data_IF_459507572405
#
_entry.id   IF_459507572405
#
_cell.length_a   1.000
_cell.length_b   1.000
_cell.length_c   1.000
_cell.angle_alpha   90.00
_cell.angle_beta   90.00
_cell.angle_gamma   90.00
#
_symmetry.space_group_name_H-M   'P 1'
#
loop_
_entity.id
_entity.type
_entity.pdbx_description
1 polymer ?
#
# COMPACT_ATOMS: atom_id res chain seq x y z
N UNK A 1 -22.23 5.24 8.55
CA UNK A 1 -23.23 5.48 9.18
C UNK A 1 -25.02 5.61 7.98
N UNK A 2 -24.89 7.04 8.41
CA UNK A 2 -25.96 8.25 7.51
C UNK A 2 -26.11 7.34 5.98
N UNK A 3 -24.88 6.86 5.36
CA UNK A 3 -25.30 6.53 3.90
C UNK A 3 -25.58 5.07 3.80
N UNK A 4 -25.58 4.45 5.07
CA UNK A 4 -25.73 3.23 4.78
C UNK A 4 -27.67 2.85 5.25
N UNK A 5 -27.83 3.92 5.76
CA UNK A 5 -29.22 3.80 6.25
C UNK A 5 -29.84 4.97 4.94
N UNK A 6 -29.79 5.39 4.55
CA UNK A 6 -29.96 6.14 3.14
C UNK A 6 -30.12 5.07 2.24
N UNK A 7 -29.53 4.01 1.94
CA UNK A 7 -29.00 3.19 1.08
C UNK A 7 -29.84 1.84 0.65
N UNK A 8 -29.97 1.54 2.52
CA UNK A 8 -31.35 0.42 3.13
C UNK A 8 -33.00 1.09 2.72
N UNK A 9 -33.08 2.50 2.54
CA UNK A 9 -34.22 3.58 2.40
C UNK A 9 -34.61 3.28 0.90
N UNK A 10 -33.80 3.35 0.10
CA UNK A 10 -32.87 3.40 -1.00
C UNK A 10 -34.11 2.09 -2.02
N UNK A 11 -33.23 1.45 -1.46
CA UNK A 11 -33.80 -0.48 -1.58
C UNK A 11 -35.16 -0.82 -1.40
N UNK A 12 -35.45 0.13 -0.48
CA UNK A 12 -36.79 -0.46 0.32
C UNK A 12 -37.89 0.29 -0.97
N UNK A 13 -37.26 1.37 -1.49
CA UNK A 13 -38.77 2.05 -2.18
C UNK A 13 -38.69 1.72 -3.21
N UNK A 14 -36.96 1.30 -4.13
CA UNK A 14 -37.42 0.82 -5.35
C UNK A 14 -37.99 -0.93 -5.35
N UNK A 15 -37.80 -1.66 -4.50
CA UNK A 15 -38.61 -2.65 -4.96
C UNK A 15 -39.97 -2.54 -4.65
N UNK A 16 -40.34 -1.64 -4.33
CA UNK A 16 -42.23 -1.25 -3.54
C UNK A 16 -42.47 -0.87 -4.99
N UNK A 17 -42.19 0.29 -5.78
CA UNK A 17 -42.15 1.43 -7.04
C UNK A 17 -42.72 0.43 -8.33
N UNK A 18 -41.62 -0.99 -8.26
CA UNK A 18 -41.57 -1.32 -9.81
C UNK A 18 -42.69 -2.61 -9.54
N UNK A 19 -43.40 -2.74 -8.45
CA UNK A 19 -44.66 -3.64 -8.39
C UNK A 19 -46.16 -3.11 -8.60
N UNK A 20 -46.03 -1.77 -8.98
CA UNK A 20 -47.46 -0.72 -9.18
C UNK A 20 -46.93 0.36 -10.44
N UNK A 21 -45.80 0.78 -10.98
CA UNK A 21 -46.03 1.40 -11.88
C UNK A 21 -46.44 1.04 -13.49
N UNK A 22 -47.16 1.68 -14.41
CA UNK A 22 -48.06 1.80 -15.46
C UNK A 22 -46.42 1.42 -16.57
N UNK A 23 -46.40 0.84 -17.23
CA UNK A 23 -45.22 0.81 -18.21
C UNK A 23 -44.60 1.90 -18.73
N UNK A 24 -44.91 3.29 -18.97
CA UNK A 24 -44.37 4.30 -19.57
C UNK A 24 -43.48 5.31 -18.97
N UNK A 25 -43.77 5.06 -17.59
CA UNK A 25 -42.43 5.28 -16.58
C UNK A 25 -41.33 4.74 -16.25
N UNK A 26 -41.23 3.49 -16.22
CA UNK A 26 -40.50 2.07 -16.43
C UNK A 26 -38.95 3.00 -17.43
N UNK A 27 -39.12 3.34 -18.21
CA UNK A 27 -37.98 3.58 -19.27
C UNK A 27 -37.20 4.84 -19.11
N UNK A 28 -37.81 5.38 -17.93
CA UNK A 28 -37.08 7.03 -17.42
C UNK A 28 -36.46 6.83 -16.08
N UNK A 29 -36.70 6.20 -15.13
CA UNK A 29 -36.59 5.48 -13.93
C UNK A 29 -35.50 4.06 -14.53
N UNK A 30 -35.46 4.02 -15.37
CA UNK A 30 -34.33 2.70 -15.71
C UNK A 30 -32.93 3.61 -16.16
N UNK A 31 -33.30 4.57 -16.82
CA UNK A 31 -31.79 5.42 -17.77
C UNK A 31 -31.32 6.43 -16.44
N UNK A 32 -32.21 6.78 -15.30
CA UNK A 32 -31.58 7.07 -13.94
C UNK A 32 -30.86 6.60 -13.20
N UNK A 33 -31.40 5.12 -13.21
CA UNK A 33 -30.54 3.97 -12.38
C UNK A 33 -29.33 3.20 -13.44
N UNK A 34 -29.18 3.53 -14.70
CA UNK A 34 -28.28 3.08 -15.74
C UNK A 34 -26.70 4.24 -15.07
N UNK A 35 -27.45 5.20 -15.59
CA UNK A 35 -26.63 6.86 -15.68
C UNK A 35 -26.05 6.73 -14.15
N UNK A 36 -26.34 6.33 -13.00
CA UNK A 36 -25.59 6.28 -11.55
C UNK A 36 -24.80 4.84 -11.64
N UNK A 37 -25.23 3.82 -12.22
CA UNK A 37 -24.29 2.78 -12.05
C UNK A 37 -23.13 3.31 -12.44
N UNK A 38 -23.47 3.71 -13.84
CA UNK A 38 -21.93 4.16 -14.61
C UNK A 38 -21.08 5.23 -13.86
N UNK A 39 -21.99 5.63 -13.41
CA UNK A 39 -20.79 6.85 -12.67
C UNK A 39 -20.21 6.50 -11.52
N UNK A 40 -21.06 5.30 -10.73
CA UNK A 40 -20.07 4.64 -9.33
C UNK A 40 -19.47 3.81 -9.70
N UNK A 41 -19.53 3.53 -11.49
CA UNK A 41 -18.59 2.33 -11.54
C UNK A 41 -17.60 2.66 -11.85
N UNK A 42 -17.68 3.70 -12.86
CA UNK A 42 -15.71 4.96 -12.43
C UNK A 42 -15.44 5.07 -12.17
N UNK A 43 -16.15 5.90 -10.96
CA UNK A 43 -15.51 6.44 -9.50
C UNK A 43 -14.59 5.00 -9.02
N UNK A 44 -15.14 4.06 -9.13
CA UNK A 44 -14.64 2.64 -8.21
C UNK A 44 -13.26 2.22 -8.87
N UNK A 45 -13.69 2.33 -10.36
CA UNK A 45 -12.50 1.38 -11.60
C UNK A 45 -11.19 2.35 -10.96
N UNK A 46 -11.39 3.87 -11.14
CA UNK A 46 -10.20 4.86 -11.01
C UNK A 46 -9.53 4.63 -9.90
N UNK A 47 -10.21 4.24 -8.87
CA UNK A 47 -9.95 3.82 -7.20
C UNK A 47 -8.95 2.99 -6.87
N UNK A 48 -9.68 1.93 -7.73
CA UNK A 48 -8.96 1.20 -7.80
C UNK A 48 -7.90 1.03 -8.59
N UNK A 49 -7.18 1.36 -9.73
CA UNK A 49 -6.20 1.75 -10.61
C UNK A 49 -5.07 2.06 -9.88
N UNK A 50 -5.65 3.13 -8.95
CA UNK A 50 -4.79 3.80 -7.87
C UNK A 50 -4.33 3.16 -6.92
N UNK A 51 -5.22 2.38 -6.39
CA UNK A 51 -4.58 1.31 -5.54
C UNK A 51 -3.80 0.66 -5.82
N UNK A 52 -4.25 -0.21 -6.90
CA UNK A 52 -3.07 -1.33 -7.99
C UNK A 52 -2.21 -0.43 -8.42
N UNK A 53 -1.59 0.64 -8.69
CA UNK A 53 -0.55 1.32 -9.26
C UNK A 53 0.57 1.26 -7.53
N UNK A 54 -0.10 2.13 -6.87
CA UNK A 54 0.29 2.07 -5.23
C UNK A 54 0.97 1.09 -4.75
N UNK A 55 0.09 -0.16 -4.92
CA UNK A 55 0.60 -1.56 -4.28
C UNK A 55 2.00 -2.03 -5.47
N UNK A 56 2.15 -1.70 -6.58
CA UNK A 56 2.72 -1.89 -7.50
C UNK A 56 4.30 -1.50 -7.03
N UNK A 57 4.19 0.03 -6.50
CA UNK A 57 5.12 0.80 -6.37
C UNK A 57 5.97 -0.07 -5.36
N UNK A 58 4.99 -0.47 -4.39
CA UNK A 58 5.95 -0.92 -3.26
C UNK A 58 6.11 -2.70 -2.83
N UNK A 59 5.72 -2.69 -3.99
CA UNK A 59 6.37 -4.54 -3.86
C UNK A 59 6.82 -4.55 -4.76
N UNK A 60 7.32 -3.64 -5.96
CA UNK A 60 8.74 -3.89 -7.38
C UNK A 60 10.08 -3.35 -6.11
N UNK A 61 9.97 -2.58 -5.18
CA UNK A 61 10.69 -2.63 -4.54
C UNK A 61 11.57 -3.46 -2.95
N UNK A 62 10.52 -4.14 -2.66
CA UNK A 62 10.90 -5.31 -1.96
C UNK A 62 11.42 -6.58 -2.82
N UNK A 63 11.40 -7.10 -3.91
CA UNK A 63 11.35 -8.25 -4.86
C UNK A 63 13.06 -7.80 -5.08
N UNK A 64 13.30 -6.66 -4.46
CA UNK A 64 14.84 -5.95 -5.05
C UNK A 64 16.16 -6.46 -3.84
N UNK A 65 15.63 -7.06 -2.70
CA UNK A 65 16.75 -7.18 -1.64
C UNK A 65 16.79 -8.36 -1.51
N UNK A 66 16.80 -9.68 -1.94
CA UNK A 66 17.47 -10.85 -1.62
C UNK A 66 16.32 -12.20 -2.48
N UNK A 67 17.42 -12.79 -2.76
CA UNK A 67 16.87 -14.09 -3.50
C UNK A 67 15.81 -14.79 -2.59
N UNK A 68 16.12 -14.93 -1.55
CA UNK A 68 15.19 -15.40 -0.23
C UNK A 68 13.76 -14.67 0.00
N UNK A 69 13.65 -13.46 -0.22
CA UNK A 69 12.40 -12.52 -0.63
C UNK A 69 11.63 -12.75 -1.65
N UNK A 70 12.12 -13.36 -2.39
CA UNK A 70 11.82 -13.55 -4.06
C UNK A 70 10.15 -14.10 -3.63
N UNK A 71 10.25 -14.84 -2.86
CA UNK A 71 9.37 -15.98 -2.57
C UNK A 71 8.37 -15.14 -1.56
N UNK A 72 8.03 -14.20 -1.08
CA UNK A 72 7.50 -13.14 -0.02
C UNK A 72 6.98 -12.10 -1.07
N UNK A 73 7.69 -11.76 -1.80
CA UNK A 73 6.83 -10.66 -3.52
C UNK A 73 6.54 -11.11 -3.93
N UNK A 74 6.76 -12.63 -4.84
CA UNK A 74 6.13 -13.67 -5.69
C UNK A 74 4.58 -13.95 -4.98
N UNK A 75 4.59 -14.29 -3.86
CA UNK A 75 3.06 -14.49 -3.23
C UNK A 75 2.57 -13.85 -3.12
N UNK A 76 2.90 -12.10 -2.74
CA UNK A 76 1.88 -11.09 -2.64
C UNK A 76 1.61 -10.52 -3.80
N UNK A 77 1.97 -10.33 -4.79
CA UNK A 77 1.70 -9.94 -6.31
C UNK A 77 0.78 -10.97 -6.50
N UNK A 78 1.09 -12.85 -6.61
CA UNK A 78 0.26 -13.53 -6.53
C UNK A 78 -1.37 -13.69 -6.25
N UNK A 79 -1.28 -13.28 -4.83
CA UNK A 79 -2.34 -12.75 -3.98
C UNK A 79 -3.15 -11.94 -4.88
N UNK A 80 -2.46 -10.51 -5.36
CA UNK A 80 -3.44 -9.58 -6.02
C UNK A 80 -3.95 -9.56 -7.19
N UNK A 81 -3.16 -11.33 -8.32
CA UNK A 81 -3.81 -11.37 -9.36
C UNK A 81 -5.11 -12.30 -9.09
N UNK A 82 -4.94 -12.88 -8.00
CA UNK A 82 -5.83 -14.27 -8.05
C UNK A 82 -7.02 -13.80 -7.41
N UNK A 83 -6.74 -12.11 -6.51
CA UNK A 83 -8.43 -12.00 -6.16
C UNK A 83 -8.97 -10.80 -7.85
N UNK A 84 -7.63 -10.37 -8.05
CA UNK A 84 -8.45 -9.66 -9.18
C UNK A 84 -9.36 -10.86 -10.64
N UNK A 85 -8.62 -11.38 -10.76
CA UNK A 85 -9.05 -13.14 -11.27
C UNK A 85 -10.51 -13.31 -10.60
N UNK A 86 -10.36 -13.57 -9.23
CA UNK A 86 -11.76 -13.81 -8.95
C UNK A 86 -12.85 -12.88 -9.04
N UNK A 87 -12.49 -11.45 -9.05
CA UNK A 87 -13.42 -10.70 -9.11
C UNK A 87 -13.54 -10.47 -10.61
N UNK A 88 -13.26 -10.50 -11.18
CA UNK A 88 -13.75 -10.86 -12.64
C UNK A 88 -14.86 -11.81 -12.87
N UNK A 89 -13.95 -12.54 -12.73
CA UNK A 89 -15.31 -14.21 -12.20
C UNK A 89 -16.63 -13.99 -11.85
N UNK A 90 -16.53 -12.99 -10.62
CA UNK A 90 -17.89 -12.92 -10.04
C UNK A 90 -18.94 -11.85 -10.95
N UNK A 91 -18.10 -11.29 -11.35
CA UNK A 91 -18.30 -10.28 -12.13
C UNK A 91 -19.34 -10.86 -13.49
N UNK A 92 -18.49 -11.57 -14.41
CA UNK A 92 -19.15 -12.18 -15.13
C UNK A 92 -20.19 -13.26 -14.73
N UNK A 93 -19.99 -13.71 -14.06
CA UNK A 93 -21.38 -14.35 -13.47
C UNK A 93 -22.24 -13.88 -12.89
N UNK A 94 -22.48 -12.98 -12.62
CA UNK A 94 -22.94 -11.36 -12.42
C UNK A 94 -24.01 -11.13 -13.89
N UNK A 95 -23.19 -11.03 -14.68
CA UNK A 95 -23.84 -10.92 -16.02
C UNK A 95 -24.63 -11.98 -16.34
N UNK A 96 -24.01 -12.77 -16.86
CA UNK A 96 -24.87 -14.26 -17.41
C UNK A 96 -26.09 -14.40 -16.21
N UNK A 97 -25.96 -14.35 -14.99
CA UNK A 97 -27.32 -14.41 -14.28
C UNK A 97 -28.06 -13.50 -14.88
N UNK A 98 -27.79 -12.50 -15.30
CA UNK A 98 -29.00 -11.62 -15.44
C UNK A 98 -29.46 -11.85 -17.10
N UNK A 99 -28.71 -12.02 -17.72
CA UNK A 99 -29.01 -12.89 -18.83
C UNK A 99 -29.84 -13.90 -19.25
N UNK A 100 -29.64 -14.89 -17.78
CA UNK A 100 -29.85 -16.22 -17.68
C UNK A 100 -31.36 -16.09 -16.72
N UNK A 101 -31.61 -15.18 -16.19
CA UNK A 101 -32.63 -14.85 -15.19
C UNK A 101 -33.64 -16.14 -15.59
N UNK A 102 -34.32 -16.33 -16.20
CA UNK A 102 -35.61 -17.41 -16.32
C UNK A 102 -35.30 -19.15 -15.79
N UNK A 103 -33.65 -19.34 -15.18
CA UNK A 103 -33.08 -20.19 -15.21
C UNK A 103 -32.21 -20.20 -13.78
N UNK A 104 -33.27 -20.81 -12.31
CA UNK A 104 -32.89 -20.77 -11.40
C UNK A 104 -31.63 -21.18 -11.07
N UNK A 105 -30.71 -22.46 -11.65
CA UNK A 105 -29.54 -23.29 -11.68
C UNK A 105 -28.61 -21.64 -11.34
N UNK A 106 -28.55 -20.74 -12.72
CA UNK A 106 -27.64 -19.41 -12.73
C UNK A 106 -28.02 -18.76 -11.52
N UNK A 107 -29.14 -18.51 -10.97
CA UNK A 107 -29.09 -17.82 -9.84
C UNK A 107 -28.20 -18.35 -8.62
N UNK A 108 -28.71 -19.61 -8.22
CA UNK A 108 -28.19 -20.27 -7.47
C UNK A 108 -26.56 -20.44 -7.32
N UNK A 109 -26.17 -21.02 -8.82
CA UNK A 109 -24.48 -20.81 -8.96
C UNK A 109 -23.85 -19.49 -8.32
N UNK A 110 -24.36 -18.35 -9.03
CA UNK A 110 -23.86 -16.62 -8.69
C UNK A 110 -24.12 -16.90 -7.19
N UNK A 111 -25.36 -17.09 -6.37
CA UNK A 111 -25.77 -16.80 -5.15
C UNK A 111 -24.64 -17.45 -4.16
N UNK A 112 -23.92 -18.50 -4.69
CA UNK A 112 -23.40 -19.42 -3.81
C UNK A 112 -21.68 -18.73 -3.84
N UNK A 113 -21.26 -18.69 -5.11
CA UNK A 113 -20.03 -17.44 -5.67
C UNK A 113 -19.83 -16.22 -4.69
N UNK A 114 -20.94 -15.73 -4.80
CA UNK A 114 -21.03 -14.38 -4.46
C UNK A 114 -21.10 -14.73 -2.78
N UNK A 115 -21.40 -15.60 -2.03
CA UNK A 115 -21.55 -15.49 -0.69
C UNK A 115 -19.97 -15.95 0.00
N UNK A 116 -19.54 -16.41 -1.10
CA UNK A 116 -17.88 -16.96 -1.15
C UNK A 116 -16.84 -15.65 -0.93
N UNK A 117 -17.48 -14.86 -1.81
CA UNK A 117 -16.58 -13.74 -1.86
C UNK A 117 -17.13 -12.66 -1.14
N UNK A 118 -18.07 -12.49 -0.49
CA UNK A 118 -18.34 -11.91 0.49
C UNK A 118 -17.60 -12.18 1.81
N UNK A 119 -17.64 -13.20 2.28
CA UNK A 119 -16.99 -13.73 3.72
C UNK A 119 -15.41 -13.45 3.49
N UNK A 120 -14.88 -13.24 2.05
CA UNK A 120 -13.23 -13.30 1.44
C UNK A 120 -13.21 -11.57 1.90
N UNK A 121 -13.79 -10.64 1.06
CA UNK A 121 -13.55 -9.59 1.56
C UNK A 121 -14.18 -9.11 2.98
N UNK A 122 -14.88 -9.72 4.00
CA UNK A 122 -14.74 -9.30 5.42
C UNK A 122 -13.41 -9.51 6.16
N UNK A 123 -13.21 -10.60 5.59
CA UNK A 123 -12.04 -11.78 6.12
C UNK A 123 -11.18 -10.92 5.76
N UNK A 124 -10.93 -10.38 4.95
CA UNK A 124 -9.48 -9.53 4.76
C UNK A 124 -9.87 -8.23 4.94
N UNK A 125 -10.61 -7.25 5.10
CA UNK A 125 -10.96 -5.98 5.15
C UNK A 125 -10.83 -5.89 6.86
N UNK A 126 -11.36 -6.85 7.59
CA UNK A 126 -10.75 -6.93 9.30
C UNK A 126 -9.28 -7.33 9.30
N UNK A 127 -8.59 -8.03 8.61
CA UNK A 127 -6.90 -8.58 8.96
C UNK A 127 -6.24 -7.38 8.41
N UNK A 128 -6.58 -6.32 7.45
CA UNK A 128 -6.14 -4.98 6.54
C UNK A 128 -6.07 -3.96 8.34
N UNK A 129 -7.47 -4.08 8.62
CA UNK A 129 -7.76 -3.13 9.91
C UNK A 129 -6.86 -3.81 11.13
N UNK A 130 -6.58 -4.74 11.00
CA UNK A 130 -5.62 -5.34 12.11
C UNK A 130 -4.19 -4.68 12.37
N UNK A 131 -4.06 -4.92 10.89
CA UNK A 131 -2.51 -4.78 10.74
C UNK A 131 -2.56 -3.21 10.51
N UNK A 132 -3.00 -1.98 9.46
CA UNK A 132 -3.34 -1.10 10.11
C UNK A 132 -2.88 -0.65 11.49
N UNK A 133 -3.69 -0.68 12.14
CA UNK A 133 -3.16 -0.68 13.64
C UNK A 133 -2.18 -1.38 14.65
N UNK A 134 -1.87 -2.32 14.16
CA UNK A 134 -0.95 -3.08 14.81
C UNK A 134 0.51 -3.12 14.67
N UNK A 135 0.79 -2.69 12.76
CA UNK A 135 2.11 -2.09 12.18
C UNK A 135 2.45 -1.10 13.11
N UNK A 136 2.19 -0.07 13.93
CA UNK A 136 2.53 1.32 14.15
C UNK A 136 3.34 0.64 15.25
N UNK A 137 2.28 -0.29 16.27
CA UNK A 137 3.36 -0.70 17.65
C UNK A 137 4.81 -1.87 17.17
N UNK A 138 4.59 -2.41 16.56
CA UNK A 138 5.35 -3.22 16.19
C UNK A 138 6.26 -2.85 15.69
N UNK A 139 6.38 -1.35 14.59
CA UNK A 139 6.96 -0.89 14.64
C UNK A 139 8.16 0.28 15.40
N UNK A 140 7.26 1.03 16.38
CA UNK A 140 8.05 1.45 17.42
C UNK A 140 9.07 0.28 18.13
N UNK A 141 8.27 -0.75 18.54
CA UNK A 141 9.03 -1.94 19.14
C UNK A 141 10.35 -2.18 18.69
N UNK A 142 9.98 -2.38 17.16
CA UNK A 142 11.47 -2.62 16.50
C UNK A 142 12.41 -1.72 17.19
N UNK A 143 12.34 -0.02 16.47
CA UNK A 143 13.53 0.80 16.81
C UNK A 143 13.62 1.04 18.81
N UNK A 144 13.18 0.61 19.39
CA UNK A 144 13.44 0.32 20.74
C UNK A 144 14.31 -0.35 21.45
N UNK A 145 14.28 -1.51 20.19
CA UNK A 145 15.03 -2.84 21.17
C UNK A 145 14.48 -3.75 21.67
N UNK A 146 13.13 -3.85 21.42
CA UNK A 146 12.41 -4.94 22.12
C UNK A 146 12.57 -5.96 21.44
N UNK A 147 13.09 -7.13 22.06
CA UNK A 147 13.73 -7.92 20.97
C UNK A 147 12.83 -9.02 21.69
N UNK A 148 12.00 -9.36 22.95
CA UNK A 148 12.05 -10.78 23.44
C UNK A 148 10.76 -11.26 23.13
N UNK A 149 9.65 -9.89 22.68
CA UNK A 149 8.40 -10.54 22.28
C UNK A 149 8.18 -11.55 21.23
N UNK A 150 8.57 -11.53 20.37
CA UNK A 150 8.47 -11.61 18.51
C UNK A 150 9.34 -13.29 18.62
N UNK A 151 9.07 -13.87 18.93
CA UNK A 151 9.92 -15.39 18.46
C UNK A 151 9.46 -16.19 17.04
N UNK A 152 10.45 -15.25 15.84
CA UNK A 152 10.38 -15.83 14.70
C UNK A 152 10.84 -14.77 13.76
N UNK A 153 10.90 -13.25 14.44
CA UNK A 153 11.35 -11.92 13.32
C UNK A 153 12.78 -11.57 13.90
N UNK A 154 13.53 -12.61 14.72
CA UNK A 154 14.76 -12.17 14.81
C UNK A 154 15.95 -11.72 13.81
N UNK A 155 15.96 -12.79 12.79
CA UNK A 155 16.48 -12.77 11.22
C UNK A 155 16.44 -11.46 10.74
N UNK A 156 15.07 -10.66 10.35
CA UNK A 156 14.60 -9.65 9.87
C UNK A 156 14.51 -8.65 10.71
N UNK A 157 14.73 -8.78 11.77
CA UNK A 157 15.39 -7.74 12.84
C UNK A 157 16.79 -7.31 12.85
N UNK A 158 17.59 -8.33 12.98
CA UNK A 158 19.01 -8.22 12.67
C UNK A 158 19.47 -8.01 11.27
N UNK A 159 18.70 -7.98 10.13
CA UNK A 159 18.65 -7.42 8.91
C UNK A 159 18.63 -6.42 8.42
N UNK A 160 17.52 -6.02 9.21
CA UNK A 160 17.46 -4.52 9.51
C UNK A 160 18.46 -3.54 9.89
N UNK A 161 18.83 -4.24 11.65
CA UNK A 161 19.37 -3.38 12.42
C UNK A 161 20.82 -3.06 11.46
N UNK A 162 21.29 -4.12 10.61
CA UNK A 162 22.77 -4.23 9.79
C UNK A 162 22.74 -3.27 8.91
N UNK A 163 21.34 -3.08 7.94
CA UNK A 163 20.84 -1.95 6.91
C UNK A 163 21.12 -0.61 7.53
N UNK A 164 20.37 -0.34 8.82
CA UNK A 164 20.45 1.07 9.67
C UNK A 164 21.78 1.55 9.70
N UNK A 165 22.33 0.33 10.37
CA UNK A 165 23.82 1.09 11.03
C UNK A 165 24.80 1.29 9.71
N UNK A 166 24.65 0.28 8.74
CA UNK A 166 25.49 0.32 7.57
C UNK A 166 25.18 2.11 6.68
N UNK A 167 23.81 2.04 6.87
CA UNK A 167 22.90 3.44 6.23
C UNK A 167 23.43 4.67 6.98
N UNK A 168 23.59 4.99 8.15
CA UNK A 168 24.15 5.63 9.07
C UNK A 168 25.62 5.79 8.82
N UNK A 169 26.13 4.60 9.00
CA UNK A 169 27.93 4.54 9.57
C UNK A 169 28.72 5.59 8.07
N UNK A 170 27.66 4.68 7.01
CA UNK A 170 28.36 5.27 5.51
C UNK A 170 28.48 6.45 5.27
N UNK A 171 27.42 7.13 5.64
CA UNK A 171 27.89 8.70 4.88
C UNK A 171 28.37 9.05 6.05
N UNK A 172 28.49 8.87 7.17
CA UNK A 172 28.76 8.97 8.56
C UNK A 172 30.85 9.29 8.34
N UNK A 173 30.80 8.21 7.90
CA UNK A 173 32.10 7.62 7.93
C UNK A 173 33.17 7.98 6.18
N UNK A 174 32.45 8.47 5.68
CA UNK A 174 33.27 8.67 4.08
C UNK A 174 32.90 10.15 3.61
N UNK A 175 31.90 10.27 4.07
CA UNK A 175 31.75 11.56 3.65
C UNK A 175 32.18 13.47 4.33
N UNK A 176 32.43 13.78 3.19
CA UNK A 176 32.88 15.35 3.94
C UNK A 176 34.56 15.30 4.82
N UNK A 177 35.28 13.78 4.37
CA UNK A 177 36.50 14.00 4.69
C UNK A 177 37.33 13.87 3.94
N UNK A 178 39.10 13.63 4.18
CA UNK A 178 40.03 13.91 3.32
C UNK A 178 39.45 13.42 2.17
N UNK A 179 39.40 11.95 1.48
CA UNK A 179 38.64 11.60 0.45
C UNK A 179 37.62 11.51 -0.15
N UNK A 180 36.84 12.31 0.01
CA UNK A 180 35.39 12.77 0.18
C UNK A 180 35.06 14.43 0.73
N UNK A 181 35.66 15.09 0.16
CA UNK A 181 35.93 16.64 0.97
C UNK A 181 34.35 17.18 0.35
N UNK A 182 33.87 18.04 1.20
CA UNK A 182 32.15 18.85 1.06
C UNK A 182 32.52 19.92 0.21
N UNK A 183 31.43 20.55 -0.44
CA UNK A 183 31.62 21.77 -1.35
C UNK A 183 31.75 23.00 -0.20
N UNK A 184 32.65 23.96 -0.68
CA UNK A 184 33.01 25.59 0.02
C UNK A 184 31.37 26.34 -0.24
N UNK A 185 30.83 26.70 0.61
CA UNK A 185 29.97 27.16 0.64
C UNK A 185 28.54 26.91 1.02
N UNK A 186 28.72 25.65 1.66
CA UNK A 186 28.09 24.78 2.44
C UNK A 186 28.14 25.75 4.15
N UNK A 187 26.90 26.22 4.37
CA UNK A 187 27.02 26.99 5.81
C UNK A 187 26.13 25.21 6.27
N UNK A 188 27.20 24.81 6.89
CA UNK A 188 27.09 23.62 7.92
C UNK A 188 26.42 23.76 9.33
N UNK A 189 26.94 25.40 10.20
CA UNK A 189 26.59 25.89 10.96
C UNK A 189 24.49 26.41 11.18
N UNK A 190 24.90 26.60 9.98
CA UNK A 190 23.12 26.52 10.06
C UNK A 190 22.14 26.12 9.95
N UNK A 191 22.82 24.90 9.21
CA UNK A 191 21.45 23.54 8.82
C UNK A 191 21.94 22.56 9.38
N UNK A 192 23.06 22.28 10.36
CA UNK A 192 23.54 21.05 11.11
C UNK A 192 23.86 21.57 12.53
N UNK A 193 23.49 20.77 13.28
CA UNK A 193 23.67 20.65 14.75
C UNK A 193 25.30 20.51 14.89
N UNK A 194 26.10 20.60 15.80
CA UNK A 194 26.95 20.39 16.55
C UNK A 194 26.89 19.07 17.13
N UNK A 195 25.75 18.75 18.08
CA UNK A 195 25.09 17.51 19.01
C UNK A 195 25.01 16.53 18.15
N UNK A 196 24.61 16.21 17.06
CA UNK A 196 23.95 15.82 15.97
C UNK A 196 25.38 15.22 15.63
N UNK A 197 26.26 16.09 14.97
CA UNK A 197 27.52 15.84 14.32
C UNK A 197 27.90 14.71 15.62
N UNK A 198 28.84 15.03 16.78
CA UNK A 198 29.18 14.49 17.85
C UNK A 198 28.54 12.73 18.05
N UNK A 199 27.18 12.30 17.68
CA UNK A 199 26.45 10.75 17.86
C UNK A 199 27.38 10.27 16.77
N UNK A 200 28.21 11.14 15.53
CA UNK A 200 28.75 10.20 14.69
C UNK A 200 30.16 10.16 14.79
N UNK A 201 30.69 10.91 15.79
CA UNK A 201 32.02 11.01 16.28
C UNK A 201 32.90 12.33 14.93
N UNK A 202 31.56 13.33 14.64
CA UNK A 202 32.00 14.17 13.82
C UNK A 202 31.81 15.86 14.77
N UNK A 203 32.85 16.79 14.18
CA UNK A 203 32.49 18.18 14.85
C UNK A 203 32.89 18.66 13.31
N UNK A 204 32.51 20.14 13.75
CA UNK A 204 32.96 21.37 12.68
C UNK A 204 34.49 21.77 13.27
N UNK A 205 35.02 21.45 14.55
CA UNK A 205 36.22 22.06 15.18
C UNK A 205 36.89 21.10 14.81
N UNK A 206 38.35 21.46 14.97
CA UNK A 206 39.37 20.27 15.28
C UNK A 206 39.32 19.66 16.80
N UNK A 207 38.50 18.43 16.93
CA UNK A 207 38.98 18.24 18.14
C UNK A 207 40.11 16.71 18.60
N UNK A 208 40.84 16.12 19.40
CA UNK A 208 41.51 15.00 19.54
C UNK A 208 40.66 13.81 18.82
N UNK A 209 39.49 13.54 19.27
CA UNK A 209 38.38 12.18 19.61
C UNK A 209 37.70 12.65 18.11
N UNK A 210 37.28 13.53 17.97
CA UNK A 210 36.15 13.73 16.52
C UNK A 210 36.97 13.86 15.29
N UNK A 211 36.36 13.76 14.00
CA UNK A 211 36.69 14.07 12.63
C UNK A 211 36.03 15.09 12.55
N UNK A 212 36.99 16.41 12.17
CA UNK A 212 36.70 17.37 11.55
C UNK A 212 35.20 17.35 10.39
N UNK A 213 34.80 18.14 10.16
CA UNK A 213 34.32 18.69 8.76
C UNK A 213 35.34 19.14 7.41
N UNK A 214 35.82 18.26 6.73
CA UNK A 214 36.14 19.05 5.75
C UNK A 214 36.06 19.56 4.24
N UNK A 215 36.22 20.73 3.91
CA UNK A 215 35.88 21.39 2.81
C UNK A 215 36.65 21.61 1.85
N UNK A 216 36.44 21.59 0.62
CA UNK A 216 37.59 21.90 -0.20
C UNK A 216 37.17 22.59 -1.37
N UNK A 217 37.64 23.12 -1.89
CA UNK A 217 37.34 24.85 -3.34
C UNK A 217 37.68 24.03 -4.48
N UNK A 218 38.12 22.59 -5.16
CA UNK A 218 38.24 21.88 -5.60
C UNK A 218 36.93 22.09 -6.93
N UNK A 219 37.34 22.37 -8.07
CA UNK A 219 36.40 22.68 -9.39
C UNK A 219 35.55 21.52 -9.21
N UNK A 220 36.11 20.33 -9.21
CA UNK A 220 34.98 18.77 -9.33
C UNK A 220 34.57 18.61 -7.83
N UNK A 221 33.82 19.05 -6.76
CA UNK A 221 33.25 18.70 -5.77
C UNK A 221 31.98 18.20 -6.00
N UNK A 222 31.85 17.23 -4.79
CA UNK A 222 30.54 16.34 -5.11
C UNK A 222 29.69 16.77 -4.41
N UNK A 223 28.42 16.61 -4.39
CA UNK A 223 27.16 17.68 -3.74
C UNK A 223 26.44 16.17 -3.52
N UNK A 224 26.48 15.04 -3.78
CA UNK A 224 26.01 14.03 -2.96
C UNK A 224 26.68 13.22 -2.49
N UNK A 225 26.88 12.52 -1.45
CA UNK A 225 27.34 11.43 -0.82
C UNK A 225 27.62 10.17 -1.93
N UNK A 226 26.77 10.12 -2.56
CA UNK A 226 26.88 9.28 -3.99
C UNK A 226 27.33 9.10 -4.83
N UNK A 227 27.84 10.21 -5.54
CA UNK A 227 29.12 10.42 -6.51
C UNK A 227 30.26 10.68 -6.01
N UNK A 228 30.19 10.59 -4.48
CA UNK A 228 31.54 10.78 -4.15
C UNK A 228 31.92 9.08 -3.91
N UNK A 229 30.80 8.32 -3.36
CA UNK A 229 31.14 7.02 -3.11
C UNK A 229 31.72 6.38 -3.97
N UNK A 230 30.97 6.48 -5.56
CA UNK A 230 31.31 5.80 -6.53
C UNK A 230 32.30 6.58 -7.52
N UNK A 231 32.76 8.08 -7.09
CA UNK A 231 34.58 8.27 -7.00
C UNK A 231 35.27 7.49 -6.72
N UNK A 232 35.20 7.18 -5.02
CA UNK A 232 35.98 6.30 -4.30
C UNK A 232 36.38 4.82 -4.28
N UNK A 233 35.61 4.33 -4.79
CA UNK A 233 35.13 3.09 -5.01
C UNK A 233 36.26 2.21 -6.32
N UNK A 234 36.41 3.75 -7.32
CA UNK A 234 36.78 3.05 -8.60
C UNK A 234 38.17 3.15 -8.19
N UNK A 235 38.75 3.95 -7.02
CA UNK A 235 40.04 4.15 -6.58
C UNK A 235 40.82 2.99 -6.44
N UNK A 236 41.86 1.80 -7.03
CA UNK A 236 42.29 1.07 -6.36
C UNK A 236 42.54 1.14 -4.67
N UNK A 237 43.14 2.20 -4.41
CA UNK A 237 43.24 2.40 -2.73
C UNK A 237 42.42 1.99 -1.86
N UNK A 238 41.15 1.85 -2.32
CA UNK A 238 40.28 1.47 -1.29
C UNK A 238 39.12 -0.01 -1.72
N UNK A 239 40.38 -0.87 -2.06
CA UNK A 239 39.97 -2.46 -2.04
C UNK A 239 39.06 -3.01 -1.17
N UNK A 240 39.06 -2.56 0.16
CA UNK A 240 38.03 -2.99 1.03
C UNK A 240 36.92 -1.62 1.85
N UNK A 241 36.39 -1.05 0.40
CA UNK A 241 35.17 -0.33 0.69
C UNK A 241 33.96 -1.37 0.48
N UNK A 242 33.40 -1.63 0.76
CA UNK A 242 32.65 -2.70 1.11
C UNK A 242 31.36 -2.47 0.38
N UNK A 243 30.94 -3.13 -1.25
CA UNK A 243 29.84 -2.93 -2.15
C UNK A 243 28.70 -2.92 -1.77
N UNK A 244 28.44 -1.49 -1.81
CA UNK A 244 26.93 -1.49 -1.60
C UNK A 244 26.05 -2.37 -2.82
N UNK A 245 25.03 -3.22 -2.57
CA UNK A 245 24.34 -4.08 -3.67
C UNK A 245 23.50 -3.32 -4.16
N UNK A 246 22.93 -3.53 -5.62
CA UNK A 246 22.44 -2.91 -6.09
C UNK A 246 20.96 -2.14 -5.78
N UNK A 247 20.49 -3.13 -5.09
CA UNK A 247 19.11 -3.44 -4.47
C UNK A 247 19.09 -2.65 -3.22
N UNK A 248 20.30 -2.58 -2.63
CA UNK A 248 20.45 -1.59 -1.53
C UNK A 248 20.42 0.02 -2.12
N UNK A 249 21.12 -0.09 -2.86
CA UNK A 249 20.83 1.58 -3.39
C UNK A 249 19.70 1.70 -3.94
N UNK A 250 18.87 0.80 -4.75
CA UNK A 250 17.60 0.73 -4.93
C UNK A 250 16.62 1.88 -3.59
N UNK A 251 16.69 0.84 -2.65
CA UNK A 251 15.61 0.80 -1.23
C UNK A 251 16.72 2.35 -0.93
N UNK A 252 17.64 2.28 -0.84
CA UNK A 252 17.79 4.07 0.14
C UNK A 252 17.82 4.99 -0.79
N UNK A 253 17.90 4.95 -2.36
CA UNK A 253 17.03 6.38 -3.19
C UNK A 253 15.84 6.61 -3.05
N UNK A 254 14.66 5.08 -2.92
CA UNK A 254 13.55 5.57 -2.95
C UNK A 254 13.04 5.85 -1.32
N UNK A 255 13.64 5.06 -0.17
CA UNK A 255 13.34 5.67 0.91
C UNK A 255 13.43 7.51 1.43
N UNK A 256 14.53 7.66 0.94
CA UNK A 256 15.09 9.26 0.55
C UNK A 256 14.42 9.87 -0.27
N UNK A 257 14.19 9.58 -1.61
CA UNK A 257 12.86 10.28 -2.73
C UNK A 257 11.82 10.90 -2.31
N UNK A 258 11.25 9.20 -1.60
CA UNK A 258 9.71 9.22 -0.80
C UNK A 258 9.48 10.06 -0.23
N UNK A 259 10.53 9.63 1.51
CA UNK A 259 10.00 10.50 2.63
C UNK A 259 11.07 10.89 3.03
N UNK A 260 12.07 11.82 2.59
CA UNK A 260 13.04 12.86 2.39
C UNK A 260 13.49 12.39 3.74
N UNK A 261 14.18 11.09 4.09
CA UNK A 261 14.56 10.62 5.46
C UNK A 261 16.15 10.22 4.89
N UNK A 262 16.75 9.55 5.91
CA UNK A 262 17.67 9.06 5.74
C UNK A 262 18.11 8.22 7.50
N UNK A 263 18.47 6.81 7.19
CA UNK A 263 18.37 5.63 8.64
C UNK A 263 17.24 5.13 8.47
N UNK A 264 16.86 4.37 8.73
CA UNK A 264 15.60 3.78 9.32
C UNK A 264 15.50 3.74 10.55
N UNK A 265 15.46 3.76 11.53
CA UNK A 265 15.93 3.74 13.04
C UNK A 265 16.16 5.19 13.26
N UNK A 266 17.41 5.46 13.17
CA UNK A 266 18.31 6.69 13.42
C UNK A 266 18.19 7.36 12.28
N UNK A 267 17.96 8.91 12.60
CA UNK A 267 18.34 9.60 11.55
C UNK A 267 19.81 10.01 11.43
N UNK A 268 20.57 9.67 9.75
CA UNK A 268 21.98 9.79 9.47
C UNK A 268 22.31 11.13 9.75
N UNK A 269 23.95 11.50 9.63
CA UNK A 269 24.15 12.49 9.66
C UNK A 269 24.13 13.44 7.94
N UNK A 270 24.18 12.43 6.88
CA UNK A 270 24.03 13.14 6.16
C UNK A 270 23.18 12.12 5.41
N UNK A 271 22.55 12.79 3.90
CA UNK A 271 21.41 12.14 3.07
C UNK A 271 22.72 11.00 1.95
N UNK A 272 21.87 10.53 1.04
CA UNK A 272 22.66 9.33 0.38
C UNK A 272 23.01 10.23 -1.04
N UNK A 273 21.39 10.56 -1.33
CA UNK A 273 21.45 11.08 -3.10
C UNK A 273 20.90 12.11 -3.10
N UNK A 274 20.27 13.44 -2.11
CA UNK A 274 20.36 14.52 -1.64
C UNK A 274 21.46 15.71 -1.82
N UNK A 275 21.33 16.62 -2.18
CA UNK A 275 22.13 17.52 -2.21
C UNK A 275 22.99 18.36 -0.51
N UNK A 276 24.16 17.67 -0.06
CA UNK A 276 24.32 17.99 1.29
C UNK A 276 23.73 20.11 1.63
N UNK A 277 23.58 20.72 0.71
CA UNK A 277 23.10 22.21 1.04
C UNK A 277 21.79 21.92 1.34
N UNK A 278 20.91 20.96 1.60
CA UNK A 278 19.61 20.77 1.73
C UNK A 278 19.15 20.72 3.08
N UNK A 279 20.92 20.35 3.79
CA UNK A 279 20.89 20.17 5.67
C UNK A 279 20.52 18.54 5.89
N UNK A 280 20.71 18.06 7.11
CA UNK A 280 20.28 16.94 7.79
C UNK A 280 19.11 16.74 7.55
N UNK A 281 19.02 15.26 7.20
CA UNK A 281 17.32 14.90 7.32
C UNK A 281 16.66 15.24 8.55
N UNK A 282 14.89 15.43 8.32
CA UNK A 282 14.37 15.85 9.07
C UNK A 282 13.55 14.94 10.26
N UNK A 283 13.76 13.74 9.79
CA UNK A 283 13.24 12.33 10.38
C UNK A 283 13.99 10.68 9.60
N UNK A 284 13.73 9.91 10.57
CA UNK A 284 13.78 8.93 10.22
C UNK A 284 13.03 8.20 8.99
N UNK A 285 13.46 7.50 8.38
CA UNK A 285 12.81 6.81 7.23
C UNK A 285 11.31 5.60 7.95
N UNK A 286 11.38 5.51 9.14
CA UNK A 286 10.82 4.89 9.93
C UNK A 286 8.92 5.70 10.06
N UNK A 287 9.68 7.10 10.39
CA UNK A 287 8.16 8.19 10.72
C UNK A 287 7.64 7.98 9.26
N UNK A 288 8.18 8.86 8.56
CA UNK A 288 7.56 8.45 6.78
C UNK A 288 6.69 7.14 6.56
N UNK A 289 7.60 5.97 6.76
CA UNK A 289 6.96 4.74 6.60
C UNK A 289 5.58 4.34 7.14
N UNK A 290 5.76 4.89 8.86
CA UNK A 290 4.68 4.89 9.64
C UNK A 290 3.33 5.80 9.01
N UNK A 291 4.01 6.34 8.59
CA UNK A 291 2.83 7.49 8.15
C UNK A 291 1.87 7.09 7.04
N UNK A 292 2.98 6.38 6.07
CA UNK A 292 2.19 5.86 4.83
C UNK A 292 1.52 4.60 5.15
N UNK A 293 2.09 3.51 6.25
CA UNK A 293 1.31 2.54 6.16
C UNK A 293 0.25 2.64 7.10
N UNK A 294 0.22 3.71 7.73
CA UNK A 294 -1.16 4.02 8.48
C UNK A 294 -2.29 4.21 7.91
N UNK A 295 -2.07 5.39 6.79
CA UNK A 295 -2.58 5.78 5.65
C UNK A 295 -2.99 4.61 4.84
N UNK A 296 -3.08 4.03 4.08
CA UNK A 296 -2.88 3.07 3.20
C UNK A 296 -3.77 1.50 2.96
N UNK A 297 -3.20 0.96 4.42
CA UNK A 297 -3.76 -0.46 4.89
C UNK A 297 -5.04 -0.10 5.21
N UNK A 298 -4.94 1.06 6.24
CA UNK A 298 -6.56 1.14 6.96
C UNK A 298 -7.92 1.88 5.78
N UNK A 299 -7.14 2.43 4.90
CA UNK A 299 -7.94 3.05 3.42
C UNK A 299 -8.27 1.50 3.02
N UNK A 300 -7.53 0.95 2.55
CA UNK A 300 -7.80 0.06 1.77
C UNK A 300 -8.87 -1.41 2.76
N UNK A 301 -8.68 -1.39 4.04
CA UNK A 301 -9.49 -2.30 4.87
C UNK A 301 -10.93 -1.70 5.08
N UNK A 302 -10.82 -0.27 5.38
CA UNK A 302 -12.25 0.31 4.24
C UNK A 302 -12.68 0.34 3.88
N UNK A 303 -12.40 0.12 1.97
CA UNK A 303 -12.90 -0.03 1.17
C UNK A 303 -13.62 -1.15 0.91
N UNK A 304 -12.88 -2.45 1.70
CA UNK A 304 -13.33 -3.64 1.57
C UNK A 304 -14.32 -4.30 2.37
N UNK A 305 -14.51 -3.40 3.39
CA UNK A 305 -15.44 -3.47 4.23
C UNK A 305 -16.81 -2.71 3.66
N UNK A 306 -16.48 -1.43 3.12
CA UNK A 306 -17.85 -1.17 1.53
C UNK A 306 -17.93 -1.82 0.85
N UNK A 307 -17.17 -2.56 0.05
CA UNK A 307 -17.56 -3.26 -0.59
C UNK A 307 -18.32 -4.71 0.13
N UNK A 308 -17.84 -5.27 0.74
CA UNK A 308 -18.67 -6.57 1.86
C UNK A 308 -20.13 -5.81 2.00
N UNK A 309 -20.01 -4.59 2.52
CA UNK A 309 -21.29 -3.99 2.45
C UNK A 309 -22.42 -4.25 1.39
N UNK A 310 -22.38 -3.31 0.16
CA UNK A 310 -22.89 -3.51 -0.75
C UNK A 310 -23.04 -4.81 -1.42
N UNK A 311 -21.90 -5.51 -1.29
CA UNK A 311 -22.37 -7.13 -2.16
C UNK A 311 -23.30 -7.96 -1.34
N UNK A 312 -22.93 -7.96 0.21
CA UNK A 312 -23.43 -8.46 1.06
C UNK A 312 -25.41 -7.98 0.50
N UNK A 313 -25.66 -6.83 0.51
CA UNK A 313 -26.88 -5.75 0.24
C UNK A 313 -27.84 -6.66 -1.58
N UNK A 314 -26.14 -6.58 -1.80
CA UNK A 314 -26.61 -7.54 -3.23
C UNK A 314 -27.34 -8.79 -3.01
N UNK A 315 -26.33 -9.67 -2.41
CA UNK A 315 -27.20 -10.87 -2.37
C UNK A 315 -28.26 -11.37 -1.49
N UNK A 316 -28.53 -10.40 -0.79
CA UNK A 316 -30.18 -10.43 0.10
C UNK A 316 -31.20 -10.04 -1.09
N UNK A 317 -30.77 -9.00 -1.70
CA UNK A 317 -31.65 -8.48 -3.13
C UNK A 317 -32.05 -9.73 -3.68
N UNK A 318 -31.24 -10.70 -4.50
CA UNK A 318 -30.78 -11.77 -5.37
C UNK A 318 -31.86 -12.91 -4.79
N UNK A 319 -31.12 -12.96 -3.80
CA UNK A 319 -31.98 -14.27 -2.63
C UNK A 319 -33.33 -14.07 -2.49
N UNK A 320 -34.10 -12.68 -2.46
CA UNK A 320 -35.23 -12.41 -2.34
C UNK A 320 -35.91 -12.26 -3.61
N UNK A 321 -35.12 -11.77 -4.61
CA UNK A 321 -35.93 -12.41 -6.13
C UNK A 321 -35.83 -13.96 -6.20
N UNK A 322 -34.54 -14.64 -6.02
CA UNK A 322 -35.28 -16.35 -6.19
C UNK A 322 -36.04 -16.75 -5.45
N UNK A 323 -36.06 -16.39 -3.95
CA UNK A 323 -37.42 -16.80 -3.41
C UNK A 323 -39.13 -16.48 -3.34
N UNK A 324 -39.14 -15.67 -4.77
CA UNK A 324 -40.48 -15.26 -4.90
C UNK A 324 -40.72 -15.69 -5.68
N UNK A 325 -42.22 -17.26 -5.12
CA UNK A 325 -42.54 -17.86 -5.92
C UNK A 325 -43.68 -17.21 -7.04
N UNK A 326 -43.89 -17.66 -8.25
CA UNK A 326 -44.41 -17.47 -9.60
C UNK A 326 -46.24 -17.99 -8.97
N UNK A 327 -46.72 -17.26 -8.47
CA UNK A 327 -48.30 -17.98 -8.45
C UNK A 327 -48.56 -17.98 -9.91
N UNK A 328 -47.93 -17.65 -10.35
CA UNK A 328 -48.88 -17.82 -12.12
C UNK A 328 -48.90 -18.39 -12.78
N UNK A 329 -47.54 -19.05 -12.68
CA UNK A 329 -47.20 -20.75 -13.68
C UNK A 329 -48.25 -21.59 -12.96
N UNK A 330 -48.72 -21.67 -11.35
CA UNK A 330 -49.68 -22.48 -10.32
C UNK A 330 -51.36 -22.24 -11.04
N UNK A 331 -51.37 -21.32 -11.44
CA UNK A 331 -52.94 -20.93 -12.05
C UNK A 331 -52.90 -21.10 -13.68
N UNK A 332 -51.87 -21.33 -14.61
CA UNK A 332 -52.17 -21.74 -15.67
C UNK A 332 -52.26 -23.12 -15.50
N UNK A 333 -51.42 -23.59 -15.18
CA UNK A 333 -51.59 -25.17 -14.92
C UNK A 333 -53.24 -25.68 -14.48
N UNK A 334 -53.88 -25.14 -13.70
CA UNK A 334 -55.29 -25.26 -13.61
C UNK A 334 -55.91 -25.02 -14.34
N UNK A 335 -55.72 -23.92 -14.63
CA UNK A 335 -57.28 -22.63 -15.52
C UNK A 335 -57.23 -24.14 -17.15
N UNK A 336 -56.47 -24.83 -17.35
CA UNK A 336 -56.34 -25.70 -18.18
C UNK A 336 -57.13 -27.14 -17.88
N UNK A 337 -57.97 -27.57 -17.36
CA UNK A 337 -58.60 -28.84 -16.66
C UNK A 337 -60.15 -28.53 -16.59
N UNK A 338 -60.59 -27.34 -16.44
CA UNK A 338 -61.73 -26.82 -16.42
C UNK A 338 -63.12 -27.06 -17.31
N UNK A 339 -62.70 -26.81 -18.78
CA UNK A 339 -63.62 -26.74 -20.02
C UNK A 339 -63.45 -28.68 -20.15
N UNK A 340 -64.26 -29.49 -19.62
CA UNK A 340 -64.75 -30.64 -20.20
C UNK A 340 -66.32 -31.30 -19.59
#
# INVERSE_FOLDING_TARGET
MKLIIYFIFLTRQQCVIVARTNVSNLHQEYQQVYQWYQSSYFSSTELFLRIFSASQSMQIELTSIRDDNKAVGDGAFGFVIALAIFAFIVGALGVISCLCYKKKCCLCLYSGCATVGVLIFLALGIVFIILGAASQKLVDDFCDGKKDDYKGLNSIYDSIVEIDNKMTTYTAKYYCTSDCPCPLGTYFTDKYNETLMNQYNRTFTSKPIYQPLLQSSAANVKYTFWDCYTSIKDLSKYSNVEKISDGLESLFRTLESDFSCNGICKAGPFMYFRNITSGPPGKNCLTGIKDTFKEKPLAIGIILLVSFALTFVALFATYGLCCRRNKDEDNFKHGKHSHH
#
